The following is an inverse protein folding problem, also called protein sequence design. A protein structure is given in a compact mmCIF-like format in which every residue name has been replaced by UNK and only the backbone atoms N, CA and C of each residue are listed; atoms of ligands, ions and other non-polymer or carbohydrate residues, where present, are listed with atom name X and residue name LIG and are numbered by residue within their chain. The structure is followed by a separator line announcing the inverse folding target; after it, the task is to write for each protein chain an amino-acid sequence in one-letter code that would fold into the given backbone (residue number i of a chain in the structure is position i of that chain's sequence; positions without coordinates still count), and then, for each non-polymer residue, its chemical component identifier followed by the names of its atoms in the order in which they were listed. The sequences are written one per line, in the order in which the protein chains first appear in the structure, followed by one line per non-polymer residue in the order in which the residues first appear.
data_IF_823745157679
#
_entry.id   IF_823745157679
#
_cell.length_a   1.000
_cell.length_b   1.000
_cell.length_c   1.000
_cell.angle_alpha   90.00
_cell.angle_beta   90.00
_cell.angle_gamma   90.00
#
_symmetry.space_group_name_H-M   'P 1'
#
loop_
_entity.id
_entity.type
_entity.pdbx_description
1 polymer ?
#
# COMPACT_ATOMS: atom_id res chain seq x y z
N UNK A 1 -17.39 -5.26 5.21
CA UNK A 1 -16.44 -5.23 4.51
C UNK A 1 -14.83 -5.93 4.88
N UNK A 2 -14.64 -6.11 3.69
CA UNK A 2 -13.16 -6.94 3.99
C UNK A 2 -12.22 -5.36 3.76
N UNK A 3 -11.09 -5.69 4.46
CA UNK A 3 -9.90 -4.60 4.36
C UNK A 3 -9.02 -4.59 2.78
N UNK A 4 -9.33 -6.12 2.25
CA UNK A 4 -8.87 -5.55 0.99
C UNK A 4 -9.72 -5.28 0.14
N UNK A 5 -10.91 -5.55 -0.19
CA UNK A 5 -12.03 -4.77 -0.77
C UNK A 5 -11.78 -3.68 -0.94
N UNK A 6 -11.60 -3.26 0.50
CA UNK A 6 -11.47 -1.22 0.94
C UNK A 6 -9.66 -1.05 0.13
N UNK A 7 -8.92 -1.32 0.67
CA UNK A 7 -7.63 -0.69 -0.34
C UNK A 7 -8.23 -1.02 -1.95
N UNK A 8 -8.59 -2.51 -2.67
CA UNK A 8 -9.04 -2.36 -4.18
C UNK A 8 -9.90 -0.94 -4.51
N UNK A 9 -11.12 -0.82 -3.52
CA UNK A 9 -11.88 0.43 -4.05
C UNK A 9 -11.21 1.48 -4.05
N UNK A 10 -10.54 1.95 -3.20
CA UNK A 10 -9.27 3.23 -3.17
C UNK A 10 -8.13 3.16 -3.99
N UNK A 11 -7.79 2.22 -4.29
CA UNK A 11 -7.02 1.91 -5.58
C UNK A 11 -7.44 2.26 -6.57
N UNK A 12 -9.18 1.72 -7.03
CA UNK A 12 -9.61 2.11 -8.17
C UNK A 12 -10.08 3.41 -8.25
N UNK A 13 -10.59 3.86 -7.80
CA UNK A 13 -10.73 5.33 -7.05
C UNK A 13 -9.43 6.61 -7.62
N UNK A 14 -8.77 6.30 -7.43
CA UNK A 14 -7.27 7.01 -7.58
C UNK A 14 -6.76 6.80 -9.13
N UNK A 15 -7.46 5.50 -9.69
CA UNK A 15 -6.70 5.09 -10.98
C UNK A 15 -5.51 3.91 -10.53
N UNK A 16 -5.17 3.89 -9.33
CA UNK A 16 -3.84 3.22 -8.91
C UNK A 16 -4.19 1.97 -9.32
N UNK A 17 -2.89 1.21 -9.57
CA UNK A 17 -3.19 -0.41 -9.72
C UNK A 17 -3.15 -0.99 -7.77
N UNK A 18 -3.74 -2.10 -7.90
CA UNK A 18 -4.15 -3.13 -6.95
C UNK A 18 -3.39 -4.37 -6.43
N UNK A 19 -2.27 -4.57 -6.08
CA UNK A 19 -1.49 -6.04 -5.97
C UNK A 19 -1.74 -6.00 -4.94
N UNK A 20 -1.98 -7.74 -4.34
CA UNK A 20 -1.71 -8.73 -3.70
C UNK A 20 -1.57 -9.82 -3.18
N UNK A 21 0.01 -9.78 -3.05
CA UNK A 21 0.73 -10.82 -2.87
C UNK A 21 1.84 -11.09 -1.72
N UNK A 22 2.33 -12.05 -1.27
CA UNK A 22 3.23 -12.42 -0.20
C UNK A 22 4.67 -11.67 -0.44
N UNK A 23 4.81 -10.61 0.34
CA UNK A 23 6.15 -10.59 0.54
C UNK A 23 7.30 -10.97 0.81
N UNK A 24 7.31 -12.18 1.72
CA UNK A 24 8.01 -13.31 2.49
C UNK A 24 8.78 -14.30 0.40
N UNK A 25 7.86 -14.39 -0.20
CA UNK A 25 7.82 -15.46 -1.00
C UNK A 25 8.68 -14.46 -2.24
N UNK A 26 9.26 -13.39 -2.03
CA UNK A 26 10.50 -12.77 -2.80
C UNK A 26 11.88 -13.64 -2.66
N UNK A 27 11.60 -14.97 -1.88
CA UNK A 27 12.99 -15.78 -2.54
C UNK A 27 12.16 -17.07 -3.24
N UNK A 28 10.91 -17.00 -3.55
CA UNK A 28 10.62 -18.46 -4.89
C UNK A 28 10.51 -17.65 -5.72
N UNK A 29 11.69 -17.91 -6.86
CA UNK A 29 11.69 -17.11 -8.13
C UNK A 29 10.19 -17.18 -9.05
N UNK A 30 9.42 -17.65 -8.64
CA UNK A 30 8.09 -17.65 -9.72
C UNK A 30 6.95 -16.05 -9.27
N UNK A 31 7.51 -16.11 -8.14
CA UNK A 31 6.56 -14.87 -7.69
C UNK A 31 7.15 -13.90 -8.14
N UNK A 32 8.24 -13.59 -7.86
CA UNK A 32 9.19 -12.69 -8.39
C UNK A 32 8.60 -11.87 -9.79
N UNK A 33 8.83 -13.05 -10.87
CA UNK A 33 8.80 -12.90 -12.40
C UNK A 33 6.81 -12.41 -12.05
N UNK A 34 6.19 -12.74 -12.00
CA UNK A 34 4.51 -11.74 -11.70
C UNK A 34 4.65 -10.35 -11.16
N UNK A 35 5.23 -10.04 -9.69
CA UNK A 35 5.23 -8.75 -9.37
C UNK A 35 6.31 -7.89 -10.14
N UNK A 36 7.70 -8.88 -10.66
CA UNK A 36 8.68 -7.86 -11.16
C UNK A 36 7.98 -7.36 -12.38
N UNK A 37 6.99 -8.24 -13.76
CA UNK A 37 6.54 -7.89 -15.04
C UNK A 37 5.11 -7.05 -14.39
N UNK A 38 4.14 -7.41 -13.32
CA UNK A 38 3.30 -6.07 -13.07
C UNK A 38 4.08 -4.85 -12.50
N UNK A 39 5.17 -4.79 -11.98
CA UNK A 39 5.72 -3.62 -11.53
C UNK A 39 6.19 -3.12 -12.78
N UNK A 40 7.30 -3.40 -13.56
CA UNK A 40 8.16 -3.52 -14.78
C UNK A 40 6.97 -2.63 -16.15
N UNK A 41 6.23 -2.91 -16.17
CA UNK A 41 4.75 -2.84 -16.61
C UNK A 41 3.96 -0.83 -16.19
N UNK A 42 4.84 -0.83 -14.98
CA UNK A 42 4.60 0.60 -14.43
C UNK A 42 4.69 1.86 -15.08
N UNK A 43 4.33 2.44 -16.09
CA UNK A 43 5.05 3.70 -16.41
C UNK A 43 5.44 4.93 -15.73
N UNK A 44 6.35 5.67 -15.69
CA UNK A 44 6.98 6.21 -15.09
C UNK A 44 6.04 7.50 -14.16
N UNK A 45 5.92 7.68 -13.06
CA UNK A 45 5.09 8.18 -12.35
C UNK A 45 3.58 7.23 -11.90
N UNK A 46 3.31 6.70 -12.58
CA UNK A 46 2.75 5.19 -11.65
C UNK A 46 2.59 4.74 -10.21
N UNK A 47 1.48 4.62 -9.95
CA UNK A 47 0.84 4.51 -8.36
C UNK A 47 0.35 3.30 -8.27
N UNK A 48 0.76 2.48 -7.23
CA UNK A 48 0.10 1.30 -6.89
C UNK A 48 0.24 0.51 -5.32
N UNK A 49 -0.88 0.33 -5.32
CA UNK A 49 -1.23 -0.39 -3.60
C UNK A 49 -0.62 -1.24 -3.53
N UNK A 50 0.31 -2.15 -2.58
CA UNK A 50 0.96 -3.32 -3.00
C UNK A 50 0.33 -3.84 -1.24
N UNK A 51 -0.32 -4.57 -1.17
CA UNK A 51 -1.09 -5.33 0.12
C UNK A 51 0.08 -6.44 0.63
N UNK A 52 0.65 -6.50 1.94
CA UNK A 52 1.20 -8.04 2.33
C UNK A 52 0.19 -8.78 2.78
N UNK A 53 0.19 -9.86 3.07
CA UNK A 53 -0.67 -10.86 3.68
C UNK A 53 -1.51 -10.25 4.95
N UNK A 54 -2.80 -10.07 4.51
CA UNK A 54 -3.48 -9.83 6.21
C UNK A 54 -3.52 -10.81 6.98
N UNK A 55 -3.49 -10.96 8.26
CA UNK A 55 -3.49 -11.86 9.64
C UNK A 55 -5.31 -11.12 9.96
N UNK A 56 -5.86 -12.27 9.65
CA UNK A 56 -7.32 -12.46 9.87
C UNK A 56 -7.52 -13.06 11.33
N UNK A 57 -8.26 -12.56 12.98
CA UNK A 57 -8.65 -13.47 13.89
C UNK A 57 -10.33 -12.72 13.97
N UNK A 58 -10.32 -13.52 14.03
CA UNK A 58 -12.18 -13.59 14.63
C UNK A 58 -11.68 -13.29 16.46
N UNK A 59 -12.96 -12.21 16.63
CA UNK A 59 -12.97 -11.77 18.11
C UNK A 59 -14.72 -12.17 18.39
N UNK A 60 -15.11 -11.56 19.80
CA UNK A 60 -16.40 -11.62 20.08
C UNK A 60 -17.21 -10.92 18.98
N UNK A 61 -17.06 -9.64 18.57
CA UNK A 61 -17.52 -8.95 18.46
C UNK A 61 -17.02 -8.12 16.62
N UNK A 62 -16.89 -9.20 15.71
CA UNK A 62 -15.92 -8.85 14.45
C UNK A 62 -15.09 -9.64 13.99
N UNK A 63 -14.69 -9.54 13.18
CA UNK A 63 -13.15 -9.49 12.70
C UNK A 63 -11.73 -8.64 12.37
N UNK A 64 -10.89 -8.65 13.33
CA UNK A 64 -9.89 -8.20 12.95
C UNK A 64 -9.08 -8.56 11.96
N UNK A 65 -8.39 -7.24 11.40
CA UNK A 65 -7.79 -7.79 10.52
C UNK A 65 -6.56 -6.91 10.51
N UNK A 66 -5.04 -7.40 10.69
CA UNK A 66 -3.76 -6.93 10.76
C UNK A 66 -2.84 -6.90 10.06
N UNK A 67 -1.99 -6.11 9.29
CA UNK A 67 -1.40 -5.91 8.33
C UNK A 67 -0.42 -4.97 7.64
N UNK A 68 0.14 -4.56 6.34
CA UNK A 68 0.99 -3.28 6.08
C UNK A 68 0.35 -3.57 4.47
N UNK A 69 0.71 -2.15 3.86
CA UNK A 69 0.16 -2.11 2.93
C UNK A 69 1.17 -1.22 2.54
N UNK A 70 2.00 -0.94 0.73
CA UNK A 70 2.54 0.08 0.82
C UNK A 70 1.83 1.25 -0.85
N UNK A 71 1.77 1.79 -0.65
CA UNK A 71 1.99 2.87 -1.35
C UNK A 71 2.43 3.85 -2.35
N UNK A 72 2.93 2.83 -3.42
CA UNK A 72 4.68 3.64 -3.79
C UNK A 72 4.31 4.61 -5.25
N UNK A 73 5.11 4.98 -6.19
CA UNK A 73 4.81 5.43 -7.04
C UNK A 73 5.92 5.07 -7.68
N UNK A 74 6.41 4.81 -9.03
CA UNK A 74 7.32 4.25 -9.52
C UNK A 74 8.30 5.82 -10.14
N UNK A 75 9.67 6.19 -9.44
CA UNK A 75 10.30 7.07 -9.50
C UNK A 75 11.68 7.01 -10.52
N UNK A 76 12.37 8.35 -10.59
CA UNK A 76 13.67 7.75 -11.16
C UNK A 76 14.87 8.08 -10.29
N UNK A 77 15.83 7.31 -10.58
CA UNK A 77 16.75 7.03 -9.14
C UNK A 77 17.32 8.15 -9.48
N UNK A 78 17.79 9.41 -10.25
CA UNK A 78 18.35 10.37 -10.27
C UNK A 78 17.53 11.80 -9.59
N UNK A 79 16.26 11.46 -9.53
CA UNK A 79 16.14 12.65 -8.01
C UNK A 79 16.17 12.49 -7.09
N UNK A 80 16.51 13.59 -6.29
CA UNK A 80 16.98 13.58 -4.27
C UNK A 80 16.11 13.73 -4.16
N UNK A 81 16.44 13.41 -2.48
CA UNK A 81 15.37 12.82 -1.63
C UNK A 81 14.16 14.01 -1.38
N UNK A 82 14.64 15.16 -1.43
CA UNK A 82 13.47 16.42 -1.56
C UNK A 82 12.65 16.47 -2.54
N UNK A 83 13.34 16.23 -3.69
CA UNK A 83 12.12 15.84 -4.70
C UNK A 83 11.28 14.84 -5.12
N UNK A 84 11.81 13.96 -4.26
CA UNK A 84 11.13 12.37 -3.98
C UNK A 84 9.91 12.67 -3.05
N UNK A 85 10.24 13.53 -2.00
CA UNK A 85 9.46 13.65 -0.80
C UNK A 85 8.38 14.44 -1.84
N UNK A 86 8.21 15.56 -1.65
CA UNK A 86 7.73 16.82 -2.34
C UNK A 86 6.59 15.98 -3.29
N UNK A 87 6.77 15.37 -4.90
CA UNK A 87 6.60 14.81 -6.17
C UNK A 87 5.72 13.46 -4.77
N UNK A 88 6.04 12.90 -4.05
CA UNK A 88 5.61 11.51 -4.72
C UNK A 88 5.15 10.84 -3.29
N UNK A 89 6.09 11.47 -2.13
CA UNK A 89 5.64 10.63 -0.63
C UNK A 89 4.59 11.71 0.27
N UNK A 90 5.18 12.73 -0.29
CA UNK A 90 4.03 14.23 0.52
C UNK A 90 2.42 13.83 0.51
N UNK A 91 2.07 13.80 -1.44
CA UNK A 91 1.24 13.31 -2.16
C UNK A 91 0.60 12.32 -1.25
N UNK A 92 1.30 11.18 -1.03
CA UNK A 92 0.59 10.10 -0.85
C UNK A 92 0.52 9.72 0.48
N UNK A 93 1.21 10.72 1.26
CA UNK A 93 0.40 10.94 2.54
C UNK A 93 -0.51 11.83 3.25
N UNK A 94 -0.49 12.52 2.60
CA UNK A 94 -1.63 13.46 1.95
C UNK A 94 -3.16 12.70 2.24
N UNK A 95 -2.99 11.67 1.29
CA UNK A 95 -4.03 10.89 0.29
C UNK A 95 -3.98 9.51 1.98
N UNK A 96 -3.13 8.77 1.98
CA UNK A 96 -3.60 7.96 3.45
C UNK A 96 -3.83 8.19 4.51
N UNK A 97 -3.40 9.70 4.83
CA UNK A 97 -3.96 10.28 6.23
C UNK A 97 -5.19 11.21 5.99
N UNK A 98 -5.35 11.41 4.89
CA UNK A 98 -6.19 12.37 4.73
C UNK A 98 -7.87 11.54 4.21
N UNK A 99 -7.81 11.28 2.88
CA UNK A 99 -9.09 10.98 2.57
C UNK A 99 -9.55 9.21 2.39
N UNK A 100 -8.09 8.61 2.66
CA UNK A 100 -8.04 7.26 3.07
C UNK A 100 -8.78 6.94 4.38
N UNK A 101 -8.37 7.69 4.98
CA UNK A 101 -8.50 7.71 6.60
C UNK A 101 -9.95 7.90 7.32
N UNK A 102 -10.50 9.21 6.21
CA UNK A 102 -11.83 9.38 6.46
C UNK A 102 -13.03 8.40 5.89
N UNK A 103 -12.63 7.73 4.70
CA UNK A 103 -13.30 6.60 4.35
C UNK A 103 -13.00 5.47 5.10
N UNK A 104 -11.78 5.30 5.93
CA UNK A 104 -11.41 3.51 6.45
C UNK A 104 -12.56 4.09 7.50
N UNK A 105 -12.41 4.94 8.52
CA UNK A 105 -12.81 5.28 10.25
C UNK A 105 -14.65 5.30 9.99
N UNK A 106 -15.07 4.99 9.02
CA UNK A 106 -16.15 4.83 8.65
C UNK A 106 -16.98 3.65 9.03
N UNK A 107 -15.89 2.94 8.39
CA UNK A 107 -16.26 1.17 8.01
C UNK A 107 -15.14 0.08 9.40
N UNK A 108 -14.49 0.81 9.53
CA UNK A 108 -13.78 -0.13 11.08
C UNK A 108 -13.53 0.50 12.02
N UNK A 109 -13.47 0.28 13.01
CA UNK A 109 -12.88 0.63 14.76
C UNK A 109 -11.22 0.32 14.62
N UNK A 110 -10.35 1.50 14.28
CA UNK A 110 -9.36 1.32 14.04
C UNK A 110 -8.47 1.41 15.03
N UNK A 111 -7.36 0.50 15.36
CA UNK A 111 -6.77 0.56 16.74
C UNK A 111 -5.13 0.58 16.78
N UNK A 112 -4.56 0.63 15.04
CA UNK A 112 -3.12 1.39 14.52
C UNK A 112 -3.99 1.51 13.33
N UNK A 113 -3.00 3.07 13.23
CA UNK A 113 -2.72 3.57 11.38
C UNK A 113 -1.32 4.28 11.62
N UNK A 114 -0.31 3.64 10.79
CA UNK A 114 0.73 4.02 11.23
C UNK A 114 1.89 4.34 9.72
N UNK A 115 1.91 5.72 9.33
CA UNK A 115 1.86 5.56 7.91
C UNK A 115 4.06 5.94 8.18
N UNK A 116 4.89 5.32 7.54
CA UNK A 116 6.25 5.94 7.09
C UNK A 116 6.68 5.98 5.74
N UNK A 117 7.24 6.37 5.46
CA UNK A 117 8.02 6.77 4.28
C UNK A 117 9.00 6.02 3.99
N UNK A 118 8.76 5.93 2.74
CA UNK A 118 9.60 4.78 1.60
C UNK A 118 10.49 5.11 0.53
N UNK A 119 11.80 4.73 0.30
CA UNK A 119 12.13 5.26 -1.01
C UNK A 119 13.41 4.17 -1.45
N UNK A 120 13.67 4.60 -2.87
CA UNK A 120 14.26 2.91 -3.49
C UNK A 120 13.61 1.70 -3.34
N UNK A 121 12.30 1.64 -2.88
CA UNK A 121 12.28 0.28 -2.11
C UNK A 121 11.85 -0.52 -3.78
N UNK A 122 12.27 -1.85 -4.13
CA UNK A 122 11.99 -2.97 -5.17
C UNK A 122 13.52 -2.60 -5.90
N UNK A 123 13.68 -3.40 -7.19
CA UNK A 123 14.75 -3.34 -7.71
C UNK A 123 14.22 -2.17 -9.03
N UNK A 124 13.11 -1.77 -9.17
CA UNK A 124 12.22 -1.07 -9.77
C UNK A 124 12.32 0.55 -9.40
N UNK A 125 13.05 1.13 -8.29
CA UNK A 125 12.72 2.00 -7.51
C UNK A 125 11.59 2.88 -7.67
N UNK A 126 10.55 2.57 -6.23
CA UNK A 126 8.93 3.14 -5.72
C UNK A 126 9.78 3.98 -4.92
N UNK A 127 9.52 5.20 -4.70
CA UNK A 127 8.99 5.77 -3.41
C UNK A 127 7.67 5.83 -2.98
N UNK A 128 7.43 6.08 -2.12
CA UNK A 128 5.99 6.54 -1.32
C UNK A 128 6.21 6.32 -0.06
N UNK A 129 5.08 5.63 0.46
CA UNK A 129 4.42 5.48 2.03
C UNK A 129 4.15 3.68 2.32
N UNK A 130 4.99 3.10 3.12
CA UNK A 130 4.43 1.65 4.08
C UNK A 130 3.45 2.38 5.03
N UNK A 131 2.40 2.06 5.26
CA UNK A 131 1.14 1.80 6.33
C UNK A 131 1.18 0.24 6.92
N UNK A 132 0.95 0.71 8.02
CA UNK A 132 0.92 -0.84 9.11
C UNK A 132 -1.09 -0.07 9.57
N UNK A 133 -1.53 -1.21 9.79
CA UNK A 133 -2.75 -1.13 10.58
C UNK A 133 -3.57 -2.36 10.81
N UNK A 134 -4.08 -1.59 11.91
CA UNK A 134 -4.82 -2.98 12.93
C UNK A 134 -6.31 -2.33 13.18
N UNK A 135 -7.32 -3.02 12.41
CA UNK A 135 -8.63 -3.05 11.94
C UNK A 135 -9.43 -3.56 12.58
N UNK A 136 -10.64 -3.22 12.75
CA UNK A 136 -11.26 -4.29 13.49
C UNK A 136 -13.11 -3.93 12.35
N UNK A 137 -13.67 -4.68 11.78
CA UNK A 137 -14.78 -4.64 11.09
C UNK A 137 -16.08 -4.96 12.20
N UNK A 138 -16.72 -4.01 11.96
CA UNK A 138 -18.14 -4.13 13.00
C UNK A 138 -19.15 -5.39 12.03
#
# INVERSE_FOLDING_TARGET
MDVREFLNNQAQANSWRFIHARRDYQNLTDVLHFFQDEIESFEDNESGIFLDPVSTSREADGIRYTGSFMLLTRSDLDMSYEQKYLTFIKPALNIINGSMWNSLRCNFDVSNWTAIEVINVFDFNADGISCQFNLKSY
#
